data_IF_235439476204
#
_entry.id   IF_235439476204
#
_cell.length_a   1.000
_cell.length_b   1.000
_cell.length_c   1.000
_cell.angle_alpha   90.00
_cell.angle_beta   90.00
_cell.angle_gamma   90.00
#
_symmetry.space_group_name_H-M   'P 1'
#
loop_
_entity.id
_entity.type
_entity.pdbx_description
1 polymer ?
#
# COMPACT_ATOMS: atom_id res chain seq x y z
N UNK A 1 6.49 23.65 1.40
CA UNK A 1 6.67 22.36 1.92
C UNK A 1 5.38 22.40 1.15
N UNK A 2 5.26 21.13 0.16
CA UNK A 2 3.79 20.66 -0.61
C UNK A 2 2.77 20.22 0.63
N UNK A 3 1.54 21.11 0.21
CA UNK A 3 0.25 21.03 1.35
C UNK A 3 -0.81 19.95 0.59
N UNK A 4 -0.33 19.20 1.40
CA UNK A 4 -1.18 17.83 1.39
C UNK A 4 -0.45 16.51 1.00
N UNK A 5 -1.16 15.24 1.28
CA UNK A 5 -0.60 14.11 0.96
C UNK A 5 -0.78 13.92 -0.87
N UNK A 6 -0.09 13.24 -1.23
CA UNK A 6 0.06 12.50 -2.76
C UNK A 6 -1.17 11.97 -3.17
N UNK A 7 -1.74 11.49 -4.36
CA UNK A 7 -2.92 11.08 -4.19
C UNK A 7 -3.21 10.47 -5.62
N UNK A 8 -4.33 9.25 -6.12
CA UNK A 8 -4.60 8.59 -7.26
C UNK A 8 -5.59 9.70 -7.79
N UNK A 9 -5.25 9.37 -8.93
CA UNK A 9 -6.67 10.51 -9.82
C UNK A 9 -7.22 9.12 -11.17
N UNK A 10 -6.15 8.22 -11.78
CA UNK A 10 -6.82 7.50 -12.44
C UNK A 10 -6.12 6.24 -12.16
N UNK A 11 -6.62 5.22 -12.39
CA UNK A 11 -5.90 3.78 -12.24
C UNK A 11 -6.92 3.20 -13.71
N UNK A 12 -6.16 2.50 -14.61
CA UNK A 12 -6.20 1.43 -15.31
C UNK A 12 -5.66 -0.23 -15.09
N UNK A 13 -6.85 -1.23 -15.50
CA UNK A 13 -6.24 -1.96 -15.20
C UNK A 13 -6.47 -2.97 -16.39
N UNK A 14 -5.65 -3.66 -17.40
CA UNK A 14 -5.70 -4.42 -17.91
C UNK A 14 -5.33 -6.29 -17.51
N UNK A 15 -5.86 -7.44 -18.17
CA UNK A 15 -5.60 -8.84 -17.83
C UNK A 15 -5.19 -9.24 -16.50
N UNK A 16 -5.71 -8.89 -15.59
CA UNK A 16 -5.51 -8.77 -14.01
C UNK A 16 -6.36 -9.47 -13.42
N UNK A 17 -6.62 -10.69 -13.39
CA UNK A 17 -7.81 -11.76 -12.45
C UNK A 17 -8.39 -11.85 -13.38
N UNK A 18 -9.70 -11.02 -12.25
CA UNK A 18 -10.74 -10.92 -13.05
C UNK A 18 -11.43 -9.75 -13.69
N UNK A 19 -10.16 -8.54 -13.76
CA UNK A 19 -10.12 -7.66 -14.52
C UNK A 19 -9.24 -7.76 -15.43
N UNK A 20 -10.72 -7.83 -16.79
CA UNK A 20 -9.72 -7.75 -18.25
C UNK A 20 -9.51 -6.85 -18.63
N UNK A 21 -10.32 -5.39 -18.28
CA UNK A 21 -10.09 -4.09 -19.16
C UNK A 21 -10.85 -2.79 -18.18
N UNK A 22 -10.57 -2.30 -16.85
CA UNK A 22 -11.14 -1.67 -16.57
C UNK A 22 -10.69 -0.53 -16.06
N UNK A 23 -11.10 0.57 -16.04
CA UNK A 23 -10.97 2.04 -15.92
C UNK A 23 -11.11 3.04 -14.78
N UNK A 24 -10.73 3.51 -13.25
CA UNK A 24 -11.01 4.35 -12.47
C UNK A 24 -10.46 5.70 -12.56
N UNK A 25 -11.78 6.59 -13.24
CA UNK A 25 -11.41 8.03 -13.67
C UNK A 25 -11.78 8.96 -12.48
N UNK A 26 -10.79 9.85 -12.11
CA UNK A 26 -11.74 10.99 -11.12
C UNK A 26 -11.71 10.42 -9.97
N UNK A 27 -10.52 9.94 -9.30
CA UNK A 27 -11.00 8.89 -8.09
C UNK A 27 -10.37 10.27 -7.09
N UNK A 28 -11.23 10.36 -6.38
CA UNK A 28 -11.60 11.39 -5.34
C UNK A 28 -10.75 11.14 -4.12
N UNK A 29 -10.04 12.06 -2.66
CA UNK A 29 -9.41 11.68 -1.59
C UNK A 29 -10.15 10.23 -0.79
N UNK A 30 -11.52 10.11 -1.17
CA UNK A 30 -12.11 8.99 -0.31
C UNK A 30 -13.22 8.26 -1.52
N UNK A 31 -13.02 7.04 -1.91
CA UNK A 31 -13.77 6.45 -2.65
C UNK A 31 -14.33 5.03 -2.42
N UNK A 32 -15.59 4.63 -2.42
CA UNK A 32 -15.96 3.61 -2.07
C UNK A 32 -15.98 2.68 -3.39
N UNK A 33 -15.29 1.37 -3.02
CA UNK A 33 -15.93 0.48 -4.26
C UNK A 33 -17.50 -0.81 -3.58
N UNK A 34 -18.52 -0.33 -4.64
CA UNK A 34 -19.96 -0.91 -4.24
C UNK A 34 -20.19 -2.18 -5.60
N UNK A 35 -20.24 -3.14 -4.97
CA UNK A 35 -20.63 -4.42 -5.83
C UNK A 35 -20.83 -5.49 -5.45
N UNK A 36 -21.70 -6.47 -6.38
CA UNK A 36 -21.86 -7.64 -5.97
C UNK A 36 -21.03 -8.50 -5.19
N UNK A 37 -20.76 -9.56 -4.72
CA UNK A 37 -19.69 -10.92 -4.53
C UNK A 37 -19.22 -11.70 -6.17
N UNK A 38 -18.03 -11.37 -6.44
CA UNK A 38 -17.61 -11.95 -7.51
C UNK A 38 -17.03 -10.73 -8.50
N UNK A 39 -17.56 -9.73 -7.93
CA UNK A 39 -17.35 -8.08 -9.13
C UNK A 39 -16.19 -8.08 -9.62
N UNK A 40 -15.42 -8.09 -8.65
CA UNK A 40 -14.10 -8.07 -9.00
C UNK A 40 -13.31 -7.11 -7.83
N UNK A 41 -14.39 -6.72 -6.84
CA UNK A 41 -13.48 -5.67 -6.02
C UNK A 41 -12.57 -6.09 -4.94
N UNK A 42 -12.46 -7.29 -4.58
CA UNK A 42 -11.17 -7.83 -3.69
C UNK A 42 -10.23 -7.78 -5.12
N UNK A 43 -10.06 -7.95 -6.15
CA UNK A 43 -8.74 -8.08 -7.17
C UNK A 43 -8.87 -6.45 -7.07
N UNK A 44 -9.44 -5.25 -7.48
CA UNK A 44 -8.81 -4.18 -7.36
C UNK A 44 -7.77 -3.91 -5.84
N UNK A 45 -8.23 -4.28 -4.88
CA UNK A 45 -7.23 -4.35 -3.57
C UNK A 45 -6.17 -5.41 -4.01
N UNK A 46 -6.35 -6.46 -4.46
CA UNK A 46 -4.94 -6.81 -4.93
C UNK A 46 -4.13 -6.11 -5.88
N UNK A 47 -4.29 -5.66 -7.03
CA UNK A 47 -4.11 -4.81 -7.68
C UNK A 47 -3.02 -3.83 -6.79
N UNK A 48 -3.48 -2.78 -5.68
CA UNK A 48 -2.80 -1.73 -4.90
C UNK A 48 -1.66 -2.86 -4.23
N UNK A 49 -2.16 -3.77 -3.44
CA UNK A 49 -1.31 -4.95 -3.00
C UNK A 49 0.06 -5.30 -3.70
N UNK A 50 -0.67 -6.14 -4.90
CA UNK A 50 0.55 -6.41 -6.26
C UNK A 50 1.70 -5.23 -6.52
N UNK A 51 1.03 -4.15 -6.94
CA UNK A 51 1.84 -3.30 -7.14
C UNK A 51 2.70 -2.74 -5.89
N UNK A 52 2.25 -2.63 -4.49
CA UNK A 52 3.12 -2.19 -3.59
C UNK A 52 4.20 -3.17 -3.40
N UNK A 53 4.26 -4.37 -3.55
CA UNK A 53 4.74 -5.86 -3.11
C UNK A 53 5.67 -5.58 -4.64
N UNK A 54 5.68 -5.76 -5.62
CA UNK A 54 6.35 -5.41 -6.45
C UNK A 54 7.25 -4.15 -6.24
N UNK A 55 7.12 -3.28 -6.10
CA UNK A 55 8.18 -2.11 -5.39
C UNK A 55 9.04 -2.54 -4.09
N UNK A 56 8.23 -2.93 -3.47
CA UNK A 56 9.14 -3.71 -1.82
C UNK A 56 9.90 -5.02 -1.88
N UNK A 57 9.17 -5.56 -2.56
CA UNK A 57 9.96 -7.65 -2.65
C UNK A 57 9.79 -7.64 -3.31
N UNK A 58 9.71 -7.10 -4.84
CA UNK A 58 10.06 -7.33 -5.97
C UNK A 58 8.94 -8.29 -7.27
N UNK A 59 8.93 -8.22 -8.08
CA UNK A 59 7.91 -8.79 -8.95
C UNK A 59 8.25 -10.42 -8.99
N UNK A 60 9.29 -10.89 -9.29
CA UNK A 60 9.34 -12.00 -8.88
C UNK A 60 8.32 -12.84 -7.65
N UNK A 61 8.64 -12.21 -6.36
CA UNK A 61 8.21 -12.77 -5.57
C UNK A 61 6.61 -12.35 -5.23
N UNK A 62 6.26 -10.88 -5.57
CA UNK A 62 5.00 -10.91 -5.56
C UNK A 62 3.59 -11.55 -6.70
N UNK A 63 4.42 -12.12 -7.85
CA UNK A 63 4.19 -13.44 -8.52
C UNK A 63 4.01 -14.60 -8.29
N UNK A 64 5.08 -15.03 -7.52
CA UNK A 64 5.02 -16.66 -7.41
C UNK A 64 4.04 -16.65 -6.13
N UNK A 65 4.02 -15.51 -5.29
CA UNK A 65 2.92 -15.60 -4.20
C UNK A 65 1.32 -15.51 -4.54
N UNK A 66 1.42 -15.35 -5.90
CA UNK A 66 -0.37 -15.00 -6.40
C UNK A 66 -0.28 -16.38 -7.62
N UNK A 67 0.64 -17.56 -7.36
CA UNK A 67 0.29 -18.80 -8.42
C UNK A 67 0.63 -18.32 -9.68
N UNK A 68 1.53 -17.40 -10.07
CA UNK A 68 2.71 -16.77 -11.16
C UNK A 68 1.15 -16.75 -12.50
N UNK A 69 1.42 -16.92 -13.53
CA UNK A 69 0.77 -15.86 -14.69
C UNK A 69 -0.81 -16.73 -14.77
N UNK A 70 -0.36 -17.82 -14.47
CA UNK A 70 -2.00 -19.18 -14.79
C UNK A 70 -2.82 -18.11 -14.11
N UNK A 71 -2.59 -18.03 -12.68
CA UNK A 71 -3.54 -16.99 -11.69
C UNK A 71 -3.76 -15.97 -11.86
N UNK A 72 -2.46 -15.36 -12.61
CA UNK A 72 -2.65 -13.56 -12.31
C UNK A 72 -3.48 -13.08 -13.75
N UNK A 73 -2.80 -13.54 -14.76
CA UNK A 73 -3.64 -13.20 -16.13
C UNK A 73 -5.14 -13.78 -16.05
N UNK A 74 -6.03 -12.94 -16.60
CA UNK A 74 -7.59 -12.95 -16.61
C UNK A 74 -7.69 -14.27 -17.71
N UNK A 75 -8.71 -15.22 -17.54
CA UNK A 75 -8.38 -16.65 -17.69
C UNK A 75 -9.41 -15.95 -19.33
N UNK A 76 -9.11 -16.53 -20.20
CA UNK A 76 -9.29 -16.80 -21.56
C UNK A 76 -8.71 -15.16 -22.20
N UNK A 77 -7.49 -14.81 -21.68
CA UNK A 77 -7.08 -13.12 -22.20
C UNK A 77 -6.03 -13.50 -22.93
N UNK A 78 -5.72 -12.90 -24.39
CA UNK A 78 -3.88 -12.96 -24.25
C UNK A 78 -3.14 -11.43 -24.35
N UNK A 79 -2.12 -11.63 -24.23
CA UNK A 79 -0.98 -10.47 -24.01
C UNK A 79 -0.77 -10.50 -22.80
N UNK A 80 -0.18 -9.06 -22.47
CA UNK A 80 0.86 -8.70 -21.25
C UNK A 80 -0.35 -8.20 -20.02
N UNK A 81 -0.28 -8.47 -18.69
CA UNK A 81 -0.62 -7.24 -17.72
C UNK A 81 0.01 -5.95 -18.07
N UNK A 82 -1.01 -5.27 -17.62
CA UNK A 82 -0.62 -3.97 -17.88
C UNK A 82 -1.57 -3.02 -16.86
N UNK A 83 -0.34 -2.44 -16.08
CA UNK A 83 -0.85 -1.42 -15.06
C UNK A 83 -0.79 0.15 -15.58
N UNK A 84 -1.54 1.14 -15.43
CA UNK A 84 -1.47 2.41 -16.16
C UNK A 84 -2.13 3.63 -14.44
N UNK A 85 -1.30 4.03 -14.08
CA UNK A 85 -1.58 4.77 -12.40
C UNK A 85 -1.54 6.44 -13.02
N UNK A 86 -2.40 7.43 -12.90
CA UNK A 86 -2.10 8.80 -12.89
C UNK A 86 -2.17 8.97 -11.44
N UNK A 87 -1.17 9.65 -11.05
CA UNK A 87 -0.99 10.40 -9.26
C UNK A 87 -0.81 11.66 -9.51
N UNK A 88 -0.77 12.60 -8.46
CA UNK A 88 -0.35 13.74 -7.70
C UNK A 88 0.01 13.78 -7.05
N UNK A 89 1.78 14.21 -7.02
CA UNK A 89 2.42 14.12 -5.51
C UNK A 89 1.80 15.31 -4.53
N UNK A 90 1.27 16.20 -4.69
CA UNK A 90 0.27 16.82 -3.84
C UNK A 90 -0.97 17.54 -4.44
N UNK A 91 -2.10 18.20 -3.92
CA UNK A 91 -2.99 18.50 -4.54
C UNK A 91 -2.73 19.37 -5.57
N UNK A 92 -2.16 20.69 -6.02
CA UNK A 92 -1.64 21.14 -6.97
C UNK A 92 -0.77 20.71 -7.62
N UNK A 93 -0.28 19.61 -7.65
CA UNK A 93 1.10 19.54 -8.70
C UNK A 93 0.25 19.12 -9.90
N UNK A 94 0.86 18.76 -10.80
CA UNK A 94 0.67 18.40 -12.45
C UNK A 94 0.64 16.78 -12.06
N UNK A 95 -0.18 16.14 -12.69
CA UNK A 95 -0.15 14.54 -12.56
C UNK A 95 0.41 14.03 -13.57
N UNK A 96 1.69 12.73 -13.09
CA UNK A 96 2.82 12.01 -13.12
C UNK A 96 1.37 11.04 -13.86
N UNK A 97 2.08 10.29 -14.59
CA UNK A 97 1.50 9.22 -15.50
C UNK A 97 2.53 8.04 -14.94
N UNK A 98 2.38 6.74 -14.67
CA UNK A 98 3.13 5.65 -14.74
C UNK A 98 2.32 4.42 -15.43
N UNK A 99 3.09 3.69 -16.30
CA UNK A 99 2.45 2.51 -16.79
C UNK A 99 3.37 1.32 -16.76
N UNK A 100 3.45 0.35 -16.18
CA UNK A 100 3.53 -1.06 -16.17
C UNK A 100 3.11 -1.98 -16.75
N UNK A 101 3.58 -3.11 -17.86
CA UNK A 101 3.54 -3.84 -18.52
C UNK A 101 3.99 -4.96 -18.59
N UNK A 102 3.88 -6.00 -17.80
CA UNK A 102 4.91 -7.39 -17.37
C UNK A 102 3.91 -8.92 -18.45
N UNK A 103 4.92 -9.57 -18.36
CA UNK A 103 4.57 -10.65 -18.98
C UNK A 103 5.35 -11.68 -18.46
N UNK A 104 4.89 -13.43 -18.90
CA UNK A 104 5.78 -14.65 -18.62
C UNK A 104 6.84 -14.73 -19.75
N UNK A 105 7.87 -15.50 -18.93
CA UNK A 105 8.74 -15.98 -20.43
C UNK A 105 9.49 -17.48 -19.68
N UNK A 106 9.55 -18.33 -20.30
CA UNK A 106 10.35 -19.86 -19.57
C UNK A 106 11.11 -19.26 -18.48
N UNK A 107 11.83 -18.20 -18.19
CA UNK A 107 12.81 -17.91 -17.19
C UNK A 107 11.95 -17.34 -15.79
N UNK A 108 10.61 -16.60 -16.12
CA UNK A 108 9.66 -16.34 -15.27
C UNK A 108 9.45 -15.05 -15.11
N UNK A 109 9.05 -13.67 -14.54
CA UNK A 109 8.50 -12.93 -15.50
C UNK A 109 8.95 -11.79 -15.65
N UNK A 110 8.41 -10.67 -16.80
CA UNK A 110 9.13 -9.88 -17.25
C UNK A 110 8.81 -8.45 -17.63
N UNK A 111 9.48 -7.44 -17.02
CA UNK A 111 8.68 -6.34 -17.49
C UNK A 111 9.41 -6.28 -19.25
N UNK A 112 8.00 -6.18 -19.80
CA UNK A 112 7.90 -5.52 -21.03
C UNK A 112 8.31 -4.46 -21.44
N UNK A 113 7.28 -3.38 -20.78
CA UNK A 113 7.19 -1.72 -20.81
C UNK A 113 7.26 -1.25 -19.72
N UNK A 114 8.36 -0.30 -19.07
CA UNK A 114 8.01 0.91 -18.30
C UNK A 114 7.86 2.14 -18.11
N UNK A 115 7.18 2.94 -17.91
CA UNK A 115 7.47 4.56 -18.51
C UNK A 115 6.49 5.31 -17.49
N UNK A 116 7.20 6.39 -16.70
CA UNK A 116 7.11 7.86 -15.98
C UNK A 116 7.12 8.76 -16.76
N UNK A 117 5.90 9.14 -17.07
CA UNK A 117 5.53 10.89 -17.66
C UNK A 117 5.36 11.29 -16.83
N UNK A 118 5.72 13.11 -16.76
CA UNK A 118 5.23 14.38 -16.37
C UNK A 118 5.36 15.41 -17.20
N UNK A 119 4.40 15.97 -16.36
CA UNK A 119 4.26 17.79 -17.24
C UNK A 119 5.18 18.84 -16.60
N UNK A 120 5.44 19.74 -16.63
CA UNK A 120 6.14 20.86 -16.17
C UNK A 120 4.87 21.59 -15.76
N UNK A 121 5.32 22.29 -14.74
CA UNK A 121 4.34 23.54 -14.43
C UNK A 121 4.36 24.46 -15.65
N UNK A 122 5.89 25.03 -15.36
CA UNK A 122 6.15 26.40 -16.33
C UNK A 122 5.80 26.31 -17.91
N UNK A 123 5.36 25.74 -18.65
CA UNK A 123 4.90 25.48 -20.42
C UNK A 123 3.86 25.48 -20.22
N UNK A 124 2.94 26.55 -20.26
CA UNK A 124 1.44 26.81 -20.79
C UNK A 124 1.02 25.97 -21.38
N UNK A 125 0.81 24.60 -20.61
CA UNK A 125 -0.25 23.94 -21.65
C UNK A 125 0.72 23.19 -22.47
N UNK A 126 2.45 22.68 -21.95
CA UNK A 126 3.40 21.84 -22.94
C UNK A 126 2.50 20.32 -22.73
N UNK A 127 2.57 19.65 -23.97
CA UNK A 127 2.80 18.31 -24.02
C UNK A 127 3.79 16.94 -22.46
N UNK A 128 2.92 16.55 -22.12
CA UNK A 128 3.69 15.46 -20.88
C UNK A 128 5.24 14.92 -21.70
N UNK A 129 6.13 14.60 -20.99
CA UNK A 129 7.30 14.30 -21.40
C UNK A 129 7.59 13.03 -20.54
N UNK A 130 8.65 11.90 -20.90
CA UNK A 130 9.32 11.41 -20.70
C UNK A 130 10.06 11.37 -19.63
N UNK A 131 10.24 11.16 -18.05
CA UNK A 131 11.06 11.06 -17.27
C UNK A 131 11.80 9.72 -17.06
N UNK A 132 11.46 8.53 -17.34
CA UNK A 132 12.09 7.19 -17.46
C UNK A 132 10.96 6.21 -18.68
N UNK A 133 11.72 5.60 -19.06
CA UNK A 133 11.58 4.72 -20.44
C UNK A 133 12.25 3.62 -20.75
N UNK A 134 11.58 2.19 -20.15
CA UNK A 134 12.24 0.88 -20.04
C UNK A 134 11.72 0.06 -21.19
N UNK A 135 12.18 -0.84 -21.87
CA UNK A 135 11.67 -1.73 -22.37
C UNK A 135 12.03 -3.12 -22.43
N UNK A 136 11.59 -4.05 -21.71
CA UNK A 136 12.58 -5.53 -21.93
C UNK A 136 14.25 -4.95 -21.02
N UNK A 137 13.95 -4.32 -19.98
CA UNK A 137 15.55 -4.09 -19.02
C UNK A 137 15.98 -3.18 -19.58
N UNK A 138 16.19 -2.41 -20.96
CA UNK A 138 16.76 -1.24 -21.48
C UNK A 138 15.94 -0.55 -21.69
N UNK A 139 16.93 0.92 -21.73
CA UNK A 139 15.98 2.28 -21.33
C UNK A 139 16.57 3.32 -20.99
N UNK A 140 16.43 4.58 -20.54
CA UNK A 140 16.95 5.61 -20.21
C UNK A 140 15.92 6.32 -18.83
N UNK A 141 16.96 6.88 -18.29
CA UNK A 141 16.18 8.10 -17.16
C UNK A 141 16.59 9.49 -17.58
N UNK A 142 15.60 10.34 -16.76
CA UNK A 142 16.08 12.20 -16.96
C UNK A 142 16.58 12.10 -14.98
N UNK A 143 17.84 12.32 -15.21
CA UNK A 143 17.83 12.94 -13.55
C UNK A 143 18.34 14.36 -13.10
N UNK A 144 17.82 14.68 -11.90
CA UNK A 144 17.30 15.46 -11.70
C UNK A 144 16.26 15.94 -11.43
N UNK A 145 15.71 17.14 -10.53
CA UNK A 145 14.65 17.06 -9.62
C UNK A 145 13.00 18.18 -11.13
N UNK A 146 13.94 19.03 -12.00
CA UNK A 146 13.63 19.71 -12.96
C UNK A 146 14.33 19.42 -13.92
N UNK A 147 14.00 18.88 -14.57
CA UNK A 147 14.22 18.94 -16.55
C UNK A 147 14.50 20.34 -16.88
N UNK A 148 15.85 21.11 -16.97
CA UNK A 148 15.88 21.81 -17.67
C UNK A 148 15.87 21.94 -19.45
N UNK A 149 15.78 22.80 -20.02
CA UNK A 149 15.87 22.80 -21.83
C UNK A 149 17.18 21.80 -22.26
N UNK A 150 17.96 21.10 -21.67
CA UNK A 150 18.99 20.10 -21.74
C UNK A 150 18.91 19.16 -21.34
N UNK A 151 17.80 18.55 -21.05
CA UNK A 151 17.45 17.47 -20.35
C UNK A 151 18.34 16.00 -20.91
N UNK A 152 19.26 15.78 -19.80
CA UNK A 152 20.14 14.89 -20.69
C UNK A 152 19.92 13.65 -20.32
N UNK A 153 18.97 12.40 -21.51
CA UNK A 153 18.74 10.90 -21.12
C UNK A 153 20.30 10.14 -20.72
N UNK A 154 19.97 9.59 -19.82
CA UNK A 154 21.01 8.99 -19.06
C UNK A 154 20.62 7.13 -19.30
N UNK A 155 21.27 6.47 -20.54
CA UNK A 155 20.72 4.93 -20.97
C UNK A 155 21.42 4.41 -19.42
N UNK A 156 20.46 3.29 -19.26
CA UNK A 156 20.90 2.41 -18.14
C UNK A 156 19.83 0.91 -18.79
N UNK A 157 20.89 0.23 -18.56
CA UNK A 157 20.32 -1.64 -19.02
C UNK A 157 20.32 -1.86 -17.44
N UNK A 158 19.41 -2.56 -17.12
CA UNK A 158 18.97 -3.63 -16.01
C UNK A 158 19.10 -5.07 -16.30
N UNK A 159 20.23 -5.55 -15.15
CA UNK A 159 20.94 -7.17 -15.80
C UNK A 159 19.55 -7.93 -15.42
N UNK A 160 18.71 -8.12 -14.96
CA UNK A 160 17.77 -8.87 -14.78
C UNK A 160 16.30 -8.41 -15.47
N UNK A 161 15.65 -9.20 -15.69
CA UNK A 161 14.52 -9.12 -16.83
C UNK A 161 13.21 -8.71 -15.81
N UNK A 162 12.99 -8.89 -14.70
CA UNK A 162 12.04 -8.64 -13.67
C UNK A 162 11.92 -7.51 -12.98
N UNK A 163 13.64 -7.11 -12.86
CA UNK A 163 13.55 -5.77 -12.17
C UNK A 163 13.15 -4.43 -12.96
N UNK A 164 12.27 -3.88 -11.70
CA UNK A 164 11.41 -2.41 -12.60
C UNK A 164 12.54 -1.42 -12.41
N UNK A 165 12.33 -0.37 -13.04
CA UNK A 165 13.62 0.74 -13.43
C UNK A 165 13.13 1.52 -12.14
N UNK A 166 11.79 2.00 -12.04
CA UNK A 166 11.39 3.06 -10.97
C UNK A 166 12.02 2.41 -9.88
N UNK A 167 11.76 0.80 -9.20
CA UNK A 167 11.90 0.25 -7.83
C UNK A 167 13.66 0.52 -7.65
N UNK A 168 14.16 0.37 -8.73
CA UNK A 168 15.64 0.17 -9.06
C UNK A 168 16.93 1.72 -9.10
N UNK A 169 15.97 2.77 -10.28
CA UNK A 169 16.74 4.21 -10.37
C UNK A 169 16.35 4.89 -9.06
N UNK A 170 14.87 4.36 -8.78
CA UNK A 170 14.29 5.53 -7.48
C UNK A 170 15.24 5.12 -6.39
N UNK A 171 16.06 4.48 -6.16
CA UNK A 171 16.94 4.50 -4.74
C UNK A 171 18.35 5.18 -5.13
N UNK A 172 18.29 6.02 -5.88
CA UNK A 172 19.37 6.84 -6.39
C UNK A 172 19.01 8.34 -6.22
N UNK A 173 19.60 9.40 -5.65
CA UNK A 173 19.76 10.31 -4.94
C UNK A 173 19.23 11.42 -6.01
N UNK A 174 20.16 10.81 -7.03
CA UNK A 174 20.03 11.89 -8.47
C UNK A 174 18.74 11.52 -9.07
N UNK A 175 17.89 11.01 -9.12
CA UNK A 175 16.63 10.65 -9.69
C UNK A 175 15.21 10.72 -8.74
N UNK A 176 15.50 11.88 -8.09
CA UNK A 176 14.31 12.26 -7.13
C UNK A 176 12.73 12.12 -7.75
N UNK A 177 12.47 12.43 -8.82
CA UNK A 177 11.02 12.06 -9.64
C UNK A 177 10.80 10.18 -9.20
N UNK A 178 11.54 9.85 -9.72
CA UNK A 178 11.49 8.54 -9.90
C UNK A 178 11.67 8.19 -8.35
N UNK A 179 12.30 8.47 -7.16
CA UNK A 179 12.53 8.07 -5.78
C UNK A 179 11.38 8.54 -5.43
N UNK A 180 10.45 9.90 -5.81
CA UNK A 180 8.99 10.31 -5.25
C UNK A 180 7.83 9.24 -5.71
N UNK A 181 7.84 8.63 -6.71
CA UNK A 181 6.72 7.69 -7.51
C UNK A 181 7.08 6.44 -6.45
N UNK A 182 8.23 5.73 -6.50
CA UNK A 182 8.89 4.59 -5.69
C UNK A 182 7.99 4.84 -4.28
N UNK A 183 8.94 5.83 -3.40
CA UNK A 183 8.22 5.49 -2.42
C UNK A 183 6.33 5.82 -2.17
N UNK A 184 5.76 6.66 -3.36
CA UNK A 184 4.43 6.89 -2.99
C UNK A 184 3.83 5.20 -3.19
N UNK A 185 4.20 4.57 -4.17
CA UNK A 185 3.79 3.06 -4.32
C UNK A 185 4.54 2.14 -3.26
N UNK A 186 5.23 2.32 -2.81
CA UNK A 186 6.19 1.64 -1.46
C UNK A 186 5.06 1.41 -0.07
N UNK A 187 4.85 3.01 -0.20
CA UNK A 187 4.13 3.07 1.23
C UNK A 187 2.53 2.86 1.00
N UNK A 188 2.03 2.40 0.07
CA UNK A 188 0.70 1.92 0.10
C UNK A 188 0.01 0.77 1.11
N UNK A 189 -0.95 1.23 1.82
CA UNK A 189 -0.94 0.39 3.01
C UNK A 189 -2.73 -0.16 2.41
N UNK A 190 -2.69 -1.79 2.27
CA UNK A 190 -4.11 -2.51 2.46
C UNK A 190 -4.03 -3.26 3.07
N UNK A 191 -5.24 -3.13 3.41
CA UNK A 191 -5.82 -3.79 5.07
C UNK A 191 -6.73 -5.23 4.60
N UNK A 192 -5.96 -6.45 4.89
CA UNK A 192 -7.05 -7.49 4.94
C UNK A 192 -6.49 -7.88 6.37
N UNK A 193 -7.62 -7.28 7.32
CA UNK A 193 -7.47 -7.55 8.58
C UNK A 193 -8.21 -8.67 8.96
N UNK A 194 -7.29 -10.12 9.47
CA UNK A 194 -7.99 -11.29 9.96
C UNK A 194 -8.05 -10.98 11.58
N UNK A 195 -9.33 -11.25 12.20
CA UNK A 195 -9.54 -11.17 13.68
C UNK A 195 -8.93 -12.68 13.89
N UNK A 196 -8.54 -13.60 13.46
CA UNK A 196 -7.76 -14.63 13.88
C UNK A 196 -6.24 -14.39 14.35
N UNK A 197 -5.80 -13.74 13.06
CA UNK A 197 -4.43 -12.97 12.98
C UNK A 197 -4.40 -11.73 14.51
N UNK A 198 -5.18 -11.20 14.55
CA UNK A 198 -5.34 -9.90 15.44
C UNK A 198 -5.15 -10.71 16.67
N UNK A 199 -6.05 -11.82 17.17
CA UNK A 199 -5.92 -12.68 18.25
C UNK A 199 -4.60 -12.90 18.68
N UNK A 200 -3.30 -13.31 17.58
CA UNK A 200 -1.97 -14.17 17.88
C UNK A 200 -1.62 -13.52 19.18
N UNK A 201 -0.40 -14.17 19.32
CA UNK A 201 0.33 -13.95 20.35
C UNK A 201 1.83 -13.51 19.56
N UNK A 202 2.48 -12.49 19.05
CA UNK A 202 3.42 -12.32 18.36
C UNK A 202 4.53 -12.44 19.32
N UNK A 203 5.83 -12.53 18.65
CA UNK A 203 7.31 -12.63 19.42
C UNK A 203 7.40 -11.13 19.42
N UNK A 204 7.92 -10.84 20.93
CA UNK A 204 7.81 -9.51 21.77
C UNK A 204 9.17 -8.69 20.88
N UNK A 205 8.57 -7.51 20.77
CA UNK A 205 9.45 -6.78 19.67
C UNK A 205 8.55 -5.33 19.56
N UNK A 206 9.35 -4.14 19.44
CA UNK A 206 8.64 -3.13 18.61
C UNK A 206 8.21 -3.08 17.21
N UNK A 207 7.20 -2.67 16.66
CA UNK A 207 6.79 -2.79 15.50
C UNK A 207 6.09 -1.36 14.94
N UNK A 208 6.77 -0.43 14.42
CA UNK A 208 6.07 0.11 13.77
C UNK A 208 4.95 0.73 13.49
N UNK A 209 3.98 0.07 12.80
CA UNK A 209 3.35 -0.02 11.37
C UNK A 209 2.25 -1.57 11.92
N UNK A 210 1.05 -1.30 11.46
CA UNK A 210 0.14 -2.46 11.50
C UNK A 210 0.55 -3.44 10.34
N UNK A 211 0.81 -4.44 10.37
CA UNK A 211 1.00 -5.54 9.22
C UNK A 211 -0.63 -5.39 8.72
N UNK A 212 -0.81 -5.94 7.47
CA UNK A 212 -1.83 -5.95 6.88
C UNK A 212 -3.24 -6.86 7.30
N UNK A 213 -2.80 -7.72 7.63
CA UNK A 213 -3.41 -8.71 8.80
C UNK A 213 -3.94 -8.55 10.11
N UNK A 214 -3.12 -7.48 10.80
CA UNK A 214 -3.22 -7.42 12.08
C UNK A 214 -2.69 -8.08 12.80
N UNK A 215 -1.89 -8.98 12.57
CA UNK A 215 -1.15 -10.15 13.73
C UNK A 215 -0.11 -9.17 14.33
N UNK A 216 0.28 -8.01 13.92
CA UNK A 216 1.13 -7.35 14.82
C UNK A 216 0.34 -6.43 15.89
N UNK A 217 -0.91 -6.31 16.20
CA UNK A 217 -1.30 -5.54 16.96
C UNK A 217 -0.36 -5.02 18.15
N UNK A 218 -0.55 -6.12 18.73
CA UNK A 218 0.36 -5.91 20.05
C UNK A 218 1.85 -5.34 20.26
N UNK A 219 2.65 -5.70 19.03
CA UNK A 219 3.54 -4.78 19.03
C UNK A 219 4.05 -3.35 18.78
N UNK A 220 2.82 -2.97 17.88
CA UNK A 220 2.31 -1.60 17.10
C UNK A 220 1.69 -0.97 18.61
N UNK A 221 0.80 -1.74 20.02
CA UNK A 221 0.43 -0.98 20.50
C UNK A 221 1.78 -0.66 21.63
N UNK A 222 2.58 -1.53 21.44
CA UNK A 222 4.22 -1.82 22.57
C UNK A 222 4.49 -0.44 22.05
N UNK A 223 4.73 -0.39 20.63
CA UNK A 223 5.28 0.87 20.07
C UNK A 223 4.99 2.07 19.92
N UNK A 224 3.61 2.06 19.87
CA UNK A 224 2.88 3.44 20.49
C UNK A 224 2.93 3.37 21.77
N UNK A 225 3.01 3.10 22.98
CA UNK A 225 3.17 3.44 24.47
C UNK A 225 4.16 3.34 24.82
N UNK A 226 5.78 2.90 23.84
CA UNK A 226 7.01 3.46 24.35
C UNK A 226 7.45 5.13 23.58
N UNK A 227 6.56 5.37 22.07
CA UNK A 227 7.71 6.66 21.80
C UNK A 227 5.93 7.45 21.29
N UNK A 228 5.05 6.96 21.26
CA UNK A 228 3.85 7.95 21.20
C UNK A 228 2.69 7.96 22.17
N UNK A 229 2.57 8.02 23.03
CA UNK A 229 2.16 7.89 24.63
C UNK A 229 0.95 8.76 24.16
N UNK A 230 0.91 9.88 23.74
CA UNK A 230 -0.10 10.42 23.33
C UNK A 230 -1.47 10.20 22.21
N UNK A 231 -0.44 9.47 21.12
CA UNK A 231 -1.40 8.89 20.27
C UNK A 231 -2.11 7.92 20.20
N UNK A 232 -1.39 7.01 21.31
CA UNK A 232 -1.98 5.68 22.08
C UNK A 232 -3.64 6.46 22.53
N UNK A 233 -2.96 7.27 23.55
CA UNK A 233 -4.23 8.20 24.59
C UNK A 233 -5.45 8.25 23.69
N UNK A 234 -5.06 8.85 22.29
CA UNK A 234 -6.21 9.75 21.07
C UNK A 234 -6.95 8.19 20.88
N UNK A 235 -6.12 7.20 20.42
CA UNK A 235 -6.78 5.96 19.86
C UNK A 235 -7.76 5.41 20.79
N UNK A 236 -7.49 5.38 22.35
CA UNK A 236 -8.30 4.73 23.67
C UNK A 236 -9.62 5.90 23.83
N UNK A 237 -9.27 7.47 23.77
CA UNK A 237 -10.07 7.96 23.81
C UNK A 237 -11.17 8.03 22.60
N UNK A 238 -10.66 7.84 21.15
CA UNK A 238 -11.55 7.09 20.40
C UNK A 238 -12.28 5.73 20.67
N UNK A 239 -11.49 4.77 21.13
CA UNK A 239 -12.17 3.83 21.71
C UNK A 239 -13.07 3.85 22.61
N UNK A 240 -13.38 4.86 23.75
CA UNK A 240 -14.14 4.60 24.49
C UNK A 240 -15.79 5.01 24.57
N UNK A 241 -15.43 6.07 23.41
CA UNK A 241 -16.62 6.53 22.41
C UNK A 241 -17.70 5.35 22.30
N UNK A 242 -16.94 3.99 21.90
CA UNK A 242 -17.35 3.19 21.17
C UNK A 242 -17.85 1.65 21.71
N UNK A 243 -17.01 1.87 22.57
CA UNK A 243 -16.74 0.40 23.79
C UNK A 243 -16.62 1.14 25.35
N UNK A 244 -17.74 1.66 25.65
CA UNK A 244 -17.84 2.73 26.82
C UNK A 244 -17.63 1.96 27.85
N UNK A 245 -17.48 0.35 28.16
CA UNK A 245 -16.63 -0.17 29.81
C UNK A 245 -15.12 -0.18 29.55
N UNK A 246 -14.72 0.03 28.31
CA UNK A 246 -13.14 0.15 27.79
C UNK A 246 -12.43 0.64 29.08
N UNK A 247 -11.40 0.68 29.42
CA UNK A 247 -10.59 1.27 30.60
C UNK A 247 -9.59 1.32 29.91
N UNK A 248 -8.76 0.63 29.81
CA UNK A 248 -7.05 0.21 29.30
C UNK A 248 -7.04 -1.07 28.12
N UNK A 249 -6.35 -0.88 27.66
CA UNK A 249 -5.52 -1.80 26.50
C UNK A 249 -4.32 -2.00 26.29
N UNK A 250 -3.35 -3.00 26.78
CA UNK A 250 -1.41 -2.38 27.57
C UNK A 250 -1.22 -3.88 26.72
N UNK A 251 -0.05 -4.09 26.29
CA UNK A 251 0.84 -5.53 25.87
C UNK A 251 1.07 -5.71 27.50
N UNK A 252 1.19 -7.06 27.29
CA UNK A 252 1.74 -8.05 28.23
C UNK A 252 2.81 -9.06 28.13
N UNK A 253 4.24 -8.89 28.35
CA UNK A 253 5.19 -9.52 27.49
C UNK A 253 5.05 -10.59 28.60
N UNK A 254 5.31 -12.21 27.81
CA UNK A 254 5.48 -13.73 28.01
C UNK A 254 7.13 -13.64 28.83
N UNK A 255 6.93 -14.86 29.59
CA UNK A 255 8.31 -15.45 30.42
C UNK A 255 8.76 -16.32 28.91
N UNK A 256 8.10 -16.28 27.78
CA UNK A 256 8.60 -17.09 26.80
C UNK A 256 8.71 -16.72 25.34
N UNK A 257 8.70 -14.76 25.45
CA UNK A 257 9.29 -13.85 24.47
C UNK A 257 7.51 -13.76 23.43
N UNK A 258 6.69 -13.58 23.64
CA UNK A 258 5.81 -12.96 22.94
C UNK A 258 5.11 -12.11 23.98
N UNK A 259 3.94 -11.40 22.95
CA UNK A 259 3.14 -10.61 23.33
C UNK A 259 2.17 -10.83 23.70
N UNK A 260 1.13 -10.59 24.75
CA UNK A 260 -0.37 -10.86 25.05
C UNK A 260 -0.71 -9.50 24.74
N UNK A 261 -2.06 -9.34 24.57
CA UNK A 261 -2.58 -7.59 24.61
C UNK A 261 -4.11 -8.16 25.86
N UNK A 262 -4.20 -7.29 26.43
CA UNK A 262 -4.77 -7.16 27.09
C UNK A 262 -5.70 -6.05 27.60
N UNK A 263 -7.49 -6.30 27.52
CA UNK A 263 -8.26 -5.31 28.19
C UNK A 263 -8.70 -5.40 29.11
N UNK A 264 -8.86 -4.15 30.04
CA UNK A 264 -9.54 -4.00 31.23
C UNK A 264 -10.38 -3.03 30.66
N UNK A 265 -11.52 -3.70 31.12
CA UNK A 265 -13.25 -3.09 31.43
C UNK A 265 -13.21 -2.64 33.01
N UNK A 266 -14.03 -1.77 32.49
CA UNK A 266 -14.74 -0.74 34.18
C UNK A 266 -15.45 -2.06 35.29
N UNK A 267 -16.22 -2.76 34.92
CA UNK A 267 -16.96 -3.90 36.02
C UNK A 267 -16.05 -4.30 36.35
N UNK A 268 -15.26 -5.01 36.01
CA UNK A 268 -14.13 -6.25 36.04
C UNK A 268 -12.72 -5.55 36.84
N UNK A 269 -12.53 -6.57 38.02
CA UNK A 269 -11.06 -6.58 38.37
C UNK A 269 -9.88 -6.75 37.72
N UNK A 270 -10.30 -7.84 37.07
CA UNK A 270 -9.16 -9.14 35.69
C UNK A 270 -9.01 -8.23 34.82
N UNK A 271 -8.28 -7.80 33.85
CA UNK A 271 -8.00 -7.80 32.31
C UNK A 271 -8.18 -8.77 31.76
N UNK A 272 -8.87 -8.95 30.38
CA UNK A 272 -8.68 -10.27 30.03
C UNK A 272 -8.15 -10.59 28.77
N UNK A 273 -7.85 -10.90 28.27
CA UNK A 273 -7.00 -11.31 26.87
C UNK A 273 -7.57 -10.83 25.52
N UNK A 274 -6.80 -10.34 24.77
CA UNK A 274 -7.61 -9.67 23.87
C UNK A 274 -8.23 -10.83 22.64
N UNK A 275 -7.95 -12.53 23.01
CA UNK A 275 -8.71 -13.51 22.48
C UNK A 275 -9.89 -13.55 23.17
N UNK A 276 -10.21 -13.17 23.63
CA UNK A 276 -11.36 -13.43 24.37
C UNK A 276 -12.32 -11.89 24.02
N UNK A 277 -12.04 -10.56 23.35
CA UNK A 277 -12.75 -9.45 23.11
C UNK A 277 -13.15 -9.77 22.31
N UNK A 278 -14.20 -9.02 21.81
CA UNK A 278 -15.29 -9.16 20.32
C UNK A 278 -14.46 -8.37 19.50
N UNK A 279 -14.96 -9.73 18.65
CA UNK A 279 -14.37 -9.07 16.78
C UNK A 279 -14.97 -7.64 16.65
N UNK A 280 -15.89 -7.47 17.33
CA UNK A 280 -15.84 -5.93 16.55
C UNK A 280 -14.85 -4.90 16.95
N UNK A 281 -14.49 -4.87 18.69
CA UNK A 281 -13.83 -4.37 19.70
C UNK A 281 -12.18 -4.34 18.95
N UNK A 282 -11.89 -5.51 18.78
CA UNK A 282 -10.34 -5.57 18.18
C UNK A 282 -10.25 -5.02 16.42
N UNK A 283 -11.16 -5.01 15.76
CA UNK A 283 -11.05 -4.88 14.27
C UNK A 283 -11.02 -2.79 14.57
N UNK A 284 -12.28 -2.58 15.55
CA UNK A 284 -12.28 -1.15 15.81
C UNK A 284 -10.44 -0.47 15.84
N UNK A 285 -10.15 -1.04 17.06
CA UNK A 285 -8.77 -0.88 17.43
C UNK A 285 -8.05 -0.99 16.35
N UNK A 286 -7.78 -1.87 15.52
CA UNK A 286 -6.97 -1.98 14.29
C UNK A 286 -7.07 -0.93 13.39
N UNK A 287 -8.62 -0.79 12.97
CA UNK A 287 -8.43 0.56 12.48
C UNK A 287 -8.00 2.09 13.00
N UNK A 288 -8.27 1.75 14.40
CA UNK A 288 -8.04 3.48 14.85
C UNK A 288 -6.52 3.30 15.39
N UNK A 289 -5.79 1.98 15.14
CA UNK A 289 -3.62 2.29 15.42
C UNK A 289 -3.79 2.79 13.98
N UNK A 290 -4.33 2.09 12.85
CA UNK A 290 -3.98 2.35 11.33
C UNK A 290 -4.36 4.30 10.97
N UNK A 291 -5.42 4.51 11.16
CA UNK A 291 -5.97 5.85 11.06
C UNK A 291 -5.11 7.07 12.29
N UNK A 292 -4.56 6.61 13.46
CA UNK A 292 -3.85 7.30 14.16
C UNK A 292 -2.16 6.94 14.29
N UNK A 293 -1.89 6.39 12.61
CA UNK A 293 -0.12 6.33 12.80
C UNK A 293 0.36 7.25 12.23
N UNK A 294 1.56 7.25 13.39
CA UNK A 294 2.47 8.62 13.03
C UNK A 294 3.28 9.21 12.29
N UNK A 295 2.88 7.83 11.67
CA UNK A 295 3.67 8.52 9.82
C UNK A 295 2.83 7.17 8.88
N UNK A 296 1.69 8.37 8.70
CA UNK A 296 0.38 7.60 7.58
C UNK A 296 0.62 7.11 6.54
N UNK A 297 0.16 5.98 5.68
CA UNK A 297 0.46 5.79 4.22
C UNK A 297 -0.13 7.02 3.93
N UNK A 298 0.14 7.16 2.30
CA UNK A 298 -0.17 7.87 1.51
C UNK A 298 -1.35 7.15 0.63
N UNK A 299 -1.43 6.31 1.01
CA UNK A 299 -2.90 5.34 0.67
C UNK A 299 -3.33 4.66 1.45
N UNK A 300 -4.54 4.34 2.01
CA UNK A 300 -5.23 3.11 2.44
C UNK A 300 -6.27 2.60 2.06
N UNK A 301 -6.08 1.43 1.67
CA UNK A 301 -7.28 0.43 0.69
C UNK A 301 -7.88 -0.33 2.31
N UNK A 302 -9.12 -0.15 2.12
CA UNK A 302 -9.75 -0.92 3.38
C UNK A 302 -10.92 -2.41 2.59
N UNK A 303 -10.88 -3.44 2.65
CA UNK A 303 -11.40 -4.47 1.97
C UNK A 303 -12.20 -4.79 3.39
N UNK A 304 -13.27 -4.73 2.83
CA UNK A 304 -14.77 -4.97 3.99
C UNK A 304 -15.07 -4.82 5.03
N UNK A 305 -14.79 -3.50 5.29
CA UNK A 305 -14.74 -2.27 6.27
C UNK A 305 -16.07 -2.91 7.62
N UNK A 306 -17.10 -3.16 6.76
CA UNK A 306 -18.53 -3.45 7.49
C UNK A 306 -17.88 -4.78 8.36
N UNK A 307 -17.13 -5.86 7.89
CA UNK A 307 -17.32 -6.83 8.85
C UNK A 307 -16.88 -6.93 10.05
N UNK A 308 -17.71 -7.68 10.98
CA UNK A 308 -17.59 -7.27 12.47
C UNK A 308 -18.29 -6.07 13.07
N UNK A 309 -18.10 -5.05 12.55
CA UNK A 309 -19.22 -4.08 12.90
C UNK A 309 -20.21 -3.87 12.51
N UNK A 310 -20.89 -3.39 14.02
CA UNK A 310 -22.88 -3.28 13.95
C UNK A 310 -22.91 -2.13 13.82
N UNK A 311 -23.57 -1.49 13.65
CA UNK A 311 -23.84 0.54 13.05
C UNK A 311 -24.68 0.39 14.65
#
# INVERSE_FOLDING_TARGET
MPIGPARIVYLRVENYRALRSIAFADLSPLTALLGSNGSGKSTVFDVFSFLSECFTTGLRRAWDKRGRFKELRSRGSEGPITFELHYKEHPNAEIAKYILSIDERLSGPVVLEETLKWRRVDSGGGRPYDILHFKNGKGWVISGEQPEKSDTRVAENLDDPDLLAVSTLGRLAKNPRVAALRRFISDWYVSYLSIDAVRGQPEAGTQERLSRSGDNLANVIQYLSERHPRTLEAIFSAMRLRVPRLEKIYPDPTGDGHLLLRLKDAPFKEPILARFASDGTLKMLAYLVVLHDPHPPQFIGVEEPENFLHP
#
